data_IF_952441084928
#
_entry.id   IF_952441084928
#
_cell.length_a   1.000
_cell.length_b   1.000
_cell.length_c   1.000
_cell.angle_alpha   90.00
_cell.angle_beta   90.00
_cell.angle_gamma   90.00
#
_symmetry.space_group_name_H-M   'P 1'
#
loop_
_entity.id
_entity.type
_entity.pdbx_description
1 polymer ?
#
# COMPACT_ATOMS: atom_id res chain seq x y z
N UNK A 1 -10.72 6.42 30.28
CA UNK A 1 -9.77 7.08 30.56
C UNK A 1 -10.15 8.11 31.30
N UNK A 2 -10.90 9.45 30.55
CA UNK A 2 -11.35 10.85 31.14
C UNK A 2 -12.87 10.31 31.48
N UNK A 3 -13.45 9.76 31.28
CA UNK A 3 -14.81 9.46 32.00
C UNK A 3 -14.72 8.64 33.24
N UNK A 4 -13.49 7.63 33.49
CA UNK A 4 -13.43 6.79 34.30
C UNK A 4 -12.86 7.78 35.39
N UNK A 5 -12.01 8.51 35.10
CA UNK A 5 -11.45 9.71 35.99
C UNK A 5 -12.52 10.40 36.87
N UNK A 6 -13.53 11.06 35.46
CA UNK A 6 -14.24 11.97 36.55
C UNK A 6 -15.56 11.29 37.25
N UNK A 7 -15.95 9.71 36.51
CA UNK A 7 -17.02 9.21 37.78
C UNK A 7 -16.28 8.51 39.15
N UNK A 8 -14.56 7.99 39.27
CA UNK A 8 -13.99 8.34 40.34
C UNK A 8 -14.15 9.31 41.09
N UNK A 9 -13.61 10.80 40.50
CA UNK A 9 -14.34 11.69 41.78
C UNK A 9 -15.50 12.21 41.80
N UNK A 10 -16.78 11.73 41.39
CA UNK A 10 -17.87 11.76 41.28
C UNK A 10 -18.40 10.56 42.49
N UNK A 11 -18.49 9.50 42.67
CA UNK A 11 -18.12 8.57 43.39
C UNK A 11 -17.48 8.86 44.66
N UNK A 12 -16.45 9.56 44.61
CA UNK A 12 -15.64 9.75 45.97
C UNK A 12 -16.43 11.28 46.73
N UNK A 13 -16.40 12.16 46.12
CA UNK A 13 -17.20 12.99 46.22
C UNK A 13 -18.95 12.72 47.12
N UNK A 14 -19.60 11.70 46.60
CA UNK A 14 -20.73 11.27 47.06
C UNK A 14 -20.38 10.52 48.24
N UNK A 15 -19.39 9.42 48.49
CA UNK A 15 -19.19 8.98 49.77
C UNK A 15 -18.89 9.85 50.61
N UNK A 16 -18.40 10.36 50.56
CA UNK A 16 -18.26 11.87 51.49
C UNK A 16 -19.10 12.72 51.94
N UNK A 17 -19.87 12.39 51.04
CA UNK A 17 -21.66 13.67 51.40
C UNK A 17 -22.66 12.75 51.59
N UNK A 18 -23.49 13.59 52.75
CA UNK A 18 -25.10 13.14 53.68
C UNK A 18 -25.57 12.22 52.32
N UNK A 19 -25.35 12.23 51.16
CA UNK A 19 -25.98 11.69 49.85
C UNK A 19 -25.71 10.49 49.91
N UNK A 20 -24.31 10.02 50.29
CA UNK A 20 -23.79 8.33 50.09
C UNK A 20 -24.80 7.29 51.02
N UNK A 21 -25.45 7.76 52.13
CA UNK A 21 -26.41 6.90 52.73
C UNK A 21 -27.98 6.61 51.79
N UNK A 22 -27.42 7.17 50.42
CA UNK A 22 -29.19 7.33 49.33
C UNK A 22 -28.76 6.32 48.57
N UNK A 23 -29.61 5.41 48.51
CA UNK A 23 -29.03 4.02 47.43
C UNK A 23 -29.32 4.64 45.72
N UNK A 24 -30.73 5.86 45.94
CA UNK A 24 -31.14 5.89 44.22
C UNK A 24 -29.83 7.19 43.71
N UNK A 25 -29.03 7.76 44.60
CA UNK A 25 -27.80 8.59 44.23
C UNK A 25 -26.82 8.04 43.77
N UNK A 26 -26.46 6.61 43.98
CA UNK A 26 -25.96 5.78 43.47
C UNK A 26 -26.08 5.01 42.27
N UNK A 27 -27.37 5.11 42.46
CA UNK A 27 -28.11 4.14 41.51
C UNK A 27 -28.02 5.17 40.13
N UNK A 28 -28.47 6.48 40.51
CA UNK A 28 -28.23 7.70 39.02
C UNK A 28 -27.04 8.36 38.73
N UNK A 29 -25.94 8.11 39.74
CA UNK A 29 -24.54 8.01 39.25
C UNK A 29 -23.79 6.69 38.44
N UNK A 30 -24.39 5.97 38.58
CA UNK A 30 -23.82 4.29 37.39
C UNK A 30 -25.30 4.40 36.38
N UNK A 31 -26.01 4.51 36.44
CA UNK A 31 -26.66 4.86 34.85
C UNK A 31 -26.50 6.40 34.12
N UNK A 32 -25.83 7.46 34.79
CA UNK A 32 -24.86 8.72 34.34
C UNK A 32 -23.56 8.25 33.64
N UNK A 33 -22.77 7.58 34.23
CA UNK A 33 -21.31 6.56 34.23
C UNK A 33 -22.00 5.38 32.63
N UNK A 34 -23.47 5.11 32.49
CA UNK A 34 -23.56 4.06 31.37
C UNK A 34 -23.77 4.63 30.80
N UNK A 35 -24.64 5.69 30.62
CA UNK A 35 -25.37 6.65 29.61
C UNK A 35 -23.58 7.46 28.74
N UNK A 36 -23.20 7.55 29.52
CA UNK A 36 -21.30 8.71 28.86
C UNK A 36 -20.90 7.20 28.31
N UNK A 37 -20.81 6.17 29.04
CA UNK A 37 -20.10 5.31 28.00
C UNK A 37 -20.51 5.16 26.42
N UNK A 38 -21.91 4.72 26.69
CA UNK A 38 -22.85 4.38 25.32
C UNK A 38 -23.23 5.50 24.71
N UNK A 39 -23.14 6.80 25.17
CA UNK A 39 -22.71 8.00 23.93
C UNK A 39 -21.05 7.93 23.44
N UNK A 40 -20.18 7.60 24.29
CA UNK A 40 -18.81 6.93 23.28
C UNK A 40 -18.51 6.21 22.85
N UNK A 41 -19.42 5.51 22.83
CA UNK A 41 -19.75 4.04 22.11
C UNK A 41 -19.98 4.39 20.61
N UNK A 42 -21.23 5.02 20.67
CA UNK A 42 -22.01 5.83 19.46
C UNK A 42 -21.10 6.46 18.50
N UNK A 43 -20.60 7.58 19.22
CA UNK A 43 -19.53 8.09 18.86
C UNK A 43 -18.27 7.76 17.80
N UNK A 44 -17.87 6.27 18.57
CA UNK A 44 -16.98 5.48 18.27
C UNK A 44 -17.20 4.92 17.07
N UNK A 45 -18.40 4.16 16.95
CA UNK A 45 -19.34 3.58 15.76
C UNK A 45 -19.53 4.15 15.12
N UNK A 46 -19.92 6.04 14.70
CA UNK A 46 -20.41 7.03 13.67
C UNK A 46 -18.79 7.06 13.33
N UNK A 47 -17.89 7.43 13.96
CA UNK A 47 -16.59 7.65 13.40
C UNK A 47 -15.72 5.92 13.09
N UNK A 48 -16.27 4.66 13.10
CA UNK A 48 -15.66 3.75 12.46
C UNK A 48 -16.17 3.74 10.97
N UNK A 49 -17.85 3.76 11.06
CA UNK A 49 -18.35 3.54 10.19
C UNK A 49 -17.86 4.86 8.88
N UNK A 50 -17.28 6.40 9.11
CA UNK A 50 -17.31 7.05 8.43
C UNK A 50 -16.30 6.48 7.67
N UNK A 51 -15.01 6.12 8.66
CA UNK A 51 -13.58 5.65 8.05
C UNK A 51 -13.42 4.48 7.00
N UNK A 52 -14.87 3.32 7.41
CA UNK A 52 -14.95 2.19 6.49
C UNK A 52 -15.70 3.01 4.96
N UNK A 53 -16.10 3.98 5.07
CA UNK A 53 -16.97 4.20 3.74
C UNK A 53 -15.77 5.31 2.95
N UNK A 54 -15.04 6.01 3.93
CA UNK A 54 -14.09 6.49 3.43
C UNK A 54 -12.75 5.59 2.41
N UNK A 55 -12.49 4.35 3.25
CA UNK A 55 -11.56 3.47 2.82
C UNK A 55 -12.28 2.67 1.64
N UNK A 56 -13.16 1.95 1.98
CA UNK A 56 -14.06 1.89 0.66
C UNK A 56 -14.04 2.63 -0.80
N UNK A 57 -14.26 3.98 -0.78
CA UNK A 57 -14.58 4.74 -1.40
C UNK A 57 -12.90 4.81 -2.18
N UNK A 58 -11.83 5.03 -1.25
CA UNK A 58 -10.62 5.63 -2.10
C UNK A 58 -10.13 4.25 -2.76
N UNK A 59 -10.16 2.80 -2.34
CA UNK A 59 -10.02 1.45 -2.58
C UNK A 59 -10.13 1.17 -4.31
N UNK A 60 -12.02 1.91 -4.33
CA UNK A 60 -12.75 1.75 -5.33
C UNK A 60 -12.06 2.66 -6.48
N UNK A 61 -11.83 3.91 -5.89
CA UNK A 61 -11.11 5.05 -6.50
C UNK A 61 -9.87 4.70 -7.26
N UNK A 62 -8.81 3.91 -6.79
CA UNK A 62 -7.63 3.02 -6.91
C UNK A 62 -7.99 1.94 -7.47
N UNK A 63 -8.22 0.97 -7.39
CA UNK A 63 -9.13 0.22 -8.66
C UNK A 63 -9.35 0.31 -9.96
N UNK A 64 -10.12 1.58 -10.06
CA UNK A 64 -10.64 2.00 -11.77
C UNK A 64 -9.75 2.88 -12.15
N UNK A 65 -8.48 3.57 -11.07
CA UNK A 65 -7.50 4.11 -11.63
C UNK A 65 -6.60 3.02 -12.36
N UNK A 66 -6.45 1.94 -11.91
CA UNK A 66 -5.31 0.58 -12.26
C UNK A 66 -6.01 0.18 -13.57
N UNK A 67 -7.60 0.39 -13.53
CA UNK A 67 -8.03 -0.70 -15.00
C UNK A 67 -7.93 0.69 -15.78
N UNK A 68 -8.56 1.90 -15.46
CA UNK A 68 -8.33 2.93 -16.67
C UNK A 68 -6.77 2.62 -17.30
N UNK A 69 -5.76 2.60 -16.14
CA UNK A 69 -4.46 2.28 -16.78
C UNK A 69 -3.82 1.71 -17.47
N UNK A 70 -4.59 0.06 -17.04
CA UNK A 70 -4.06 -0.91 -17.62
C UNK A 70 -5.16 -1.20 -19.52
N UNK A 71 -6.30 -0.57 -19.39
CA UNK A 71 -6.69 -0.32 -20.84
C UNK A 71 -5.68 0.72 -21.67
N UNK A 72 -5.22 1.55 -21.23
CA UNK A 72 -4.43 2.31 -21.92
C UNK A 72 -3.37 2.22 -22.45
N UNK A 73 -2.88 1.11 -21.43
CA UNK A 73 -1.39 0.02 -21.40
C UNK A 73 -1.57 -1.05 -22.73
N UNK A 74 -2.75 -1.54 -22.41
CA UNK A 74 -3.35 -2.16 -23.53
C UNK A 74 -3.97 -1.56 -25.12
N UNK A 75 -4.05 -0.37 -25.20
CA UNK A 75 -4.41 0.09 -26.46
C UNK A 75 -3.19 0.63 -27.20
N UNK A 76 -2.13 0.94 -26.26
CA UNK A 76 -0.75 1.37 -26.49
C UNK A 76 0.19 0.08 -27.13
N UNK A 77 0.06 -1.41 -26.49
CA UNK A 77 0.25 -2.27 -26.70
C UNK A 77 -0.08 -2.58 -28.17
N UNK A 78 -1.20 -2.57 -28.35
CA UNK A 78 -2.36 -2.93 -29.44
C UNK A 78 -1.83 -1.82 -30.85
N UNK A 79 -1.57 -0.98 -30.77
CA UNK A 79 -1.21 0.33 -31.61
C UNK A 79 0.11 -0.12 -31.76
N UNK A 80 1.06 -0.54 -30.88
CA UNK A 80 2.50 -0.21 -31.44
C UNK A 80 2.86 -2.32 -32.21
N UNK A 81 1.81 -2.64 -32.08
CA UNK A 81 1.66 -4.32 -32.84
C UNK A 81 1.23 -3.79 -34.60
N UNK A 82 0.22 -2.69 -34.23
CA UNK A 82 -0.76 -1.80 -35.58
C UNK A 82 0.65 -1.58 -36.64
N UNK A 83 1.82 -0.79 -35.50
CA UNK A 83 2.80 0.20 -36.41
C UNK A 83 3.77 -1.12 -37.23
N UNK A 84 3.73 -2.00 -36.01
CA UNK A 84 5.25 -3.45 -36.17
C UNK A 84 4.83 -4.02 -37.29
N UNK A 85 3.56 -4.28 -37.47
CA UNK A 85 2.88 -5.49 -38.57
C UNK A 85 3.17 -4.57 -39.98
N UNK A 86 2.81 -3.25 -40.20
CA UNK A 86 2.59 -2.39 -41.12
C UNK A 86 4.01 -2.03 -41.41
N UNK A 87 5.08 -2.09 -40.85
CA UNK A 87 6.37 -2.21 -40.71
C UNK A 87 7.33 -3.48 -41.35
N UNK A 88 6.59 -4.48 -41.23
CA UNK A 88 6.64 -5.79 -41.96
C UNK A 88 6.13 -6.11 -43.26
N UNK A 89 5.28 -5.20 -43.58
CA UNK A 89 4.65 -5.41 -44.76
C UNK A 89 5.36 -4.53 -46.01
N UNK A 90 5.75 -3.28 -45.15
CA UNK A 90 6.61 -2.16 -46.18
C UNK A 90 8.46 -3.20 -46.02
N UNK A 91 8.63 -4.22 -45.31
CA UNK A 91 10.22 -4.67 -45.50
C UNK A 91 10.01 -5.85 -46.52
N UNK A 92 8.81 -6.57 -46.58
CA UNK A 92 8.43 -7.94 -47.01
C UNK A 92 8.42 -7.26 -48.28
N UNK A 93 7.55 -6.41 -49.20
CA UNK A 93 7.07 -5.90 -50.31
C UNK A 93 8.39 -5.57 -51.12
N UNK A 94 9.88 -4.46 -49.92
CA UNK A 94 10.76 -3.85 -50.73
C UNK A 94 11.70 -5.33 -50.83
N UNK A 95 11.47 -6.45 -49.86
CA UNK A 95 12.20 -7.96 -50.34
C UNK A 95 12.11 -8.43 -51.42
N UNK A 96 10.70 -8.52 -51.88
CA UNK A 96 10.09 -8.81 -53.53
C UNK A 96 10.52 -7.95 -54.62
N UNK A 97 11.11 -6.16 -54.41
CA UNK A 97 11.31 -5.92 -55.39
C UNK A 97 12.96 -6.28 -55.22
N UNK A 98 14.03 -6.20 -54.43
CA UNK A 98 14.83 -6.63 -54.80
C UNK A 98 14.81 -8.20 -55.54
N UNK A 99 14.52 -8.99 -55.03
CA UNK A 99 14.47 -10.05 -55.76
C UNK A 99 14.15 -10.46 -57.26
N UNK A 100 13.09 -9.84 -57.75
CA UNK A 100 12.74 -9.37 -59.01
C UNK A 100 14.15 -8.56 -59.83
N UNK A 101 14.82 -7.53 -58.96
CA UNK A 101 16.12 -7.67 -59.64
C UNK A 101 16.90 -7.48 -59.93
N UNK A 102 17.15 -8.79 -59.44
CA UNK A 102 18.40 -9.96 -59.34
C UNK A 102 17.81 -10.38 -60.68
N UNK A 103 16.96 -11.42 -60.33
CA UNK A 103 16.46 -12.02 -61.68
C UNK A 103 16.77 -11.10 -63.23
N UNK A 104 16.67 -9.90 -63.21
CA UNK A 104 16.69 -9.11 -63.97
C UNK A 104 18.61 -8.72 -64.29
N UNK A 105 19.10 -8.66 -62.94
CA UNK A 105 20.64 -8.82 -63.81
C UNK A 105 21.30 -9.71 -63.93
N UNK A 106 21.10 -11.48 -63.34
CA UNK A 106 21.63 -12.60 -63.36
C UNK A 106 21.57 -12.66 -65.29
N UNK A 107 20.41 -12.17 -65.56
CA UNK A 107 19.94 -12.29 -67.12
C UNK A 107 21.06 -11.46 -68.05
N UNK A 108 21.88 -11.04 -67.44
CA UNK A 108 22.74 -9.43 -68.19
C UNK A 108 24.27 -9.82 -67.54
N UNK A 109 24.81 -11.37 -66.83
CA UNK A 109 26.37 -11.51 -66.61
C UNK A 109 26.65 -12.69 -67.41
N UNK A 110 27.02 -12.78 -68.70
CA UNK A 110 27.70 -13.09 -69.02
C UNK A 110 28.91 -11.72 -70.04
N UNK A 111 29.87 -12.13 -70.32
CA UNK A 111 31.12 -11.25 -70.71
C UNK A 111 31.81 -10.07 -70.56
N UNK A 112 32.45 -10.59 -69.30
CA UNK A 112 33.47 -9.96 -69.53
C UNK A 112 34.78 -10.36 -68.90
N UNK A 113 36.03 -10.72 -68.83
CA UNK A 113 36.91 -10.46 -68.04
C UNK A 113 38.11 -9.59 -68.20
N UNK A 114 38.96 -9.46 -67.36
CA UNK A 114 40.27 -8.59 -67.41
C UNK A 114 40.88 -7.60 -66.54
N UNK A 115 41.40 -8.14 -65.22
CA UNK A 115 42.70 -7.16 -64.94
C UNK A 115 43.02 -6.19 -64.95
N UNK A 116 43.21 -5.39 -63.95
CA UNK A 116 44.44 -4.29 -63.45
C UNK A 116 44.43 -4.13 -61.70
N UNK A 117 45.41 -4.14 -61.00
CA UNK A 117 46.15 -3.53 -59.34
C UNK A 117 45.75 -1.68 -60.03
N UNK A 118 45.55 -1.42 -58.50
CA UNK A 118 46.42 -0.51 -57.61
C UNK A 118 45.93 0.45 -56.63
N UNK A 119 46.32 0.24 -55.13
CA UNK A 119 46.08 1.44 -54.62
C UNK A 119 44.63 1.16 -53.32
N UNK A 120 44.82 0.83 -52.59
CA UNK A 120 45.08 1.41 -50.90
C UNK A 120 44.55 3.14 -50.26
N UNK A 121 44.16 2.71 -49.11
CA UNK A 121 44.36 3.91 -48.23
C UNK A 121 42.92 4.30 -48.00
N UNK A 122 42.34 5.05 -47.23
CA UNK A 122 42.15 4.85 -45.86
C UNK A 122 40.71 5.89 -45.23
N UNK A 123 40.15 5.38 -43.91
CA UNK A 123 40.21 4.57 -42.76
C UNK A 123 38.73 4.65 -42.26
N UNK A 124 38.52 3.11 -41.47
CA UNK A 124 37.87 3.06 -40.38
C UNK A 124 36.43 3.27 -40.13
N UNK A 125 36.01 2.71 -38.80
CA UNK A 125 34.44 2.24 -38.92
C UNK A 125 33.09 3.41 -38.03
N UNK A 126 31.76 3.35 -38.29
CA UNK A 126 30.62 3.01 -37.18
C UNK A 126 29.84 4.03 -37.22
N UNK A 127 28.69 3.74 -36.93
CA UNK A 127 27.87 4.54 -37.08
C UNK A 127 26.78 3.37 -36.85
N UNK A 128 26.65 2.65 -35.18
CA UNK A 128 25.22 1.92 -35.00
C UNK A 128 24.52 3.11 -34.40
N UNK A 129 23.75 3.03 -35.10
CA UNK A 129 22.07 4.09 -34.65
C UNK A 129 21.80 4.18 -33.46
N UNK A 130 21.95 3.95 -32.27
CA UNK A 130 21.63 4.18 -30.71
C UNK A 130 21.61 5.65 -30.82
N UNK A 131 20.54 6.69 -30.39
CA UNK A 131 19.91 7.47 -30.69
C UNK A 131 19.33 7.55 -28.95
N UNK A 132 20.64 7.47 -28.09
CA UNK A 132 20.78 7.70 -26.65
C UNK A 132 20.62 9.55 -26.98
N UNK A 133 20.16 9.64 -27.56
CA UNK A 133 19.78 11.81 -27.39
C UNK A 133 19.27 12.42 -26.99
N UNK A 134 18.41 12.27 -25.60
CA UNK A 134 18.47 13.07 -24.78
C UNK A 134 16.41 13.02 -24.22
N UNK A 135 15.99 12.27 -23.53
CA UNK A 135 14.57 12.39 -23.28
C UNK A 135 14.89 11.33 -21.18
N UNK A 136 15.47 12.30 -21.04
CA UNK A 136 16.26 11.54 -19.46
C UNK A 136 15.55 12.62 -18.31
N UNK A 137 14.68 13.44 -18.50
CA UNK A 137 14.06 14.13 -18.19
C UNK A 137 12.76 14.41 -17.85
N UNK A 138 11.59 13.46 -17.79
CA UNK A 138 10.18 13.49 -17.54
C UNK A 138 9.56 13.03 -16.17
N UNK A 139 10.15 12.02 -15.12
CA UNK A 139 9.55 11.75 -14.63
C UNK A 139 8.94 12.97 -13.04
N UNK A 140 8.32 13.76 -13.67
CA UNK A 140 8.38 15.24 -13.08
C UNK A 140 6.61 14.63 -12.05
N UNK A 141 6.73 14.11 -11.30
CA UNK A 141 6.09 13.91 -10.00
C UNK A 141 4.57 13.90 -10.10
N UNK A 142 4.00 12.67 -10.78
CA UNK A 142 3.00 12.31 -9.73
C UNK A 142 3.17 11.69 -8.35
N UNK A 143 1.84 12.48 -7.64
CA UNK A 143 2.01 12.62 -6.64
C UNK A 143 1.47 10.84 -6.04
N UNK A 144 2.95 9.72 -5.81
CA UNK A 144 2.33 8.80 -5.71
C UNK A 144 1.42 9.13 -3.77
N UNK A 145 0.10 8.45 -3.85
CA UNK A 145 -0.40 8.90 -2.94
C UNK A 145 -0.03 8.21 -1.37
N UNK A 146 1.06 7.95 -1.37
CA UNK A 146 1.65 7.66 0.34
C UNK A 146 1.53 8.75 1.00
N UNK A 147 0.45 8.26 2.18
CA UNK A 147 -0.26 9.17 3.27
C UNK A 147 0.84 10.16 3.99
N UNK A 148 1.08 11.39 3.97
CA UNK A 148 1.80 11.71 4.81
C UNK A 148 2.76 11.87 5.75
N UNK A 149 2.00 11.52 6.81
CA UNK A 149 2.42 10.76 8.19
C UNK A 149 2.52 9.42 8.73
N UNK A 150 3.34 8.69 8.85
CA UNK A 150 4.00 7.16 9.32
C UNK A 150 1.93 6.77 10.04
N UNK A 151 2.11 5.86 9.73
CA UNK A 151 0.72 5.21 10.40
C UNK A 151 0.12 4.00 10.21
N UNK A 152 -1.15 3.36 10.64
CA UNK A 152 -1.68 2.23 10.53
C UNK A 152 -2.67 1.60 9.85
N UNK A 153 -3.65 1.01 8.92
CA UNK A 153 -4.34 0.77 8.51
C UNK A 153 -5.25 -0.27 9.69
N UNK A 154 -6.75 -0.41 9.76
CA UNK A 154 -7.16 -0.99 10.45
C UNK A 154 -6.78 -2.84 10.09
N UNK A 155 -7.01 -3.64 11.22
CA UNK A 155 -6.42 -5.13 11.09
C UNK A 155 -7.23 -5.77 10.17
N UNK A 156 -7.12 -6.68 9.44
CA UNK A 156 -7.73 -7.47 8.51
C UNK A 156 -7.25 -9.03 8.70
N UNK A 157 -8.29 -10.10 9.12
CA UNK A 157 -9.67 -9.50 8.99
C UNK A 157 -9.87 -9.11 10.34
N UNK A 158 -11.51 -8.07 10.80
CA UNK A 158 -11.48 -7.12 11.91
C UNK A 158 -13.04 -8.43 11.85
N UNK A 159 -13.51 -9.15 12.49
CA UNK A 159 -12.91 -9.89 13.68
C UNK A 159 -12.15 -10.77 13.17
N UNK A 160 -11.91 -11.92 13.52
CA UNK A 160 -10.56 -12.76 13.37
C UNK A 160 -10.39 -13.34 14.63
N UNK A 161 -10.20 -14.98 13.67
CA UNK A 161 -10.81 -16.24 14.51
C UNK A 161 -8.88 -17.47 14.69
N UNK A 162 -8.26 -16.77 13.74
CA UNK A 162 -7.02 -17.39 13.81
C UNK A 162 -5.75 -16.73 13.51
N UNK A 163 -6.18 -15.60 12.32
CA UNK A 163 -4.55 -14.99 12.47
C UNK A 163 -5.45 -13.22 11.48
N UNK A 164 -4.64 -12.25 12.47
CA UNK A 164 -4.65 -10.88 11.42
C UNK A 164 -4.13 -10.21 11.04
N UNK A 165 -3.81 -9.47 10.02
CA UNK A 165 -2.59 -8.68 9.60
C UNK A 165 -3.26 -7.43 9.57
N UNK A 166 -1.92 -6.64 10.47
CA UNK A 166 -1.79 -5.05 10.83
C UNK A 166 -0.64 -4.33 9.64
N UNK A 167 -1.50 -3.86 8.40
CA UNK A 167 -0.82 -3.15 7.64
C UNK A 167 -0.55 -1.41 8.32
N UNK A 168 0.76 -1.31 8.05
CA UNK A 168 1.68 0.11 8.44
C UNK A 168 2.58 0.70 7.53
N UNK A 169 3.04 1.73 7.30
CA UNK A 169 3.71 2.63 6.90
C UNK A 169 4.39 3.57 7.36
N UNK A 170 5.63 3.80 7.27
CA UNK A 170 6.69 4.76 7.14
C UNK A 170 7.26 5.53 6.08
N UNK A 171 7.18 6.87 6.50
CA UNK A 171 7.53 7.78 5.65
C UNK A 171 8.72 8.33 6.09
N UNK A 172 9.49 8.57 7.50
CA UNK A 172 10.90 9.07 7.93
C UNK A 172 11.02 7.51 8.35
N UNK A 173 12.77 7.52 7.90
CA UNK A 173 13.31 5.96 8.43
C UNK A 173 14.15 6.45 9.90
N UNK A 174 13.55 5.03 10.52
CA UNK A 174 13.22 5.32 12.22
C UNK A 174 13.21 4.00 13.00
N UNK A 175 12.92 4.18 14.21
CA UNK A 175 12.10 3.16 15.22
C UNK A 175 11.01 3.01 15.40
N UNK A 176 10.85 1.63 14.59
CA UNK A 176 9.57 1.47 14.68
C UNK A 176 9.03 0.38 15.80
N UNK A 177 8.00 0.18 16.76
CA UNK A 177 7.75 -0.69 17.56
C UNK A 177 6.18 -0.63 17.35
N UNK A 178 5.66 -2.41 17.04
CA UNK A 178 4.22 -2.49 17.13
C UNK A 178 3.80 -3.47 18.02
N UNK A 179 2.91 -3.28 19.15
CA UNK A 179 2.64 -4.08 20.07
C UNK A 179 1.27 -3.61 20.51
N UNK A 180 1.23 -5.60 20.74
CA UNK A 180 -0.69 -6.04 21.11
C UNK A 180 -0.32 -5.93 22.50
N UNK A 181 -1.73 -5.71 23.08
CA UNK A 181 -2.20 -5.27 24.44
C UNK A 181 -3.56 -5.68 24.80
N UNK A 182 -3.61 -6.31 25.91
CA UNK A 182 -5.03 -6.94 26.33
C UNK A 182 -5.90 -5.31 27.10
N UNK A 183 -6.79 -5.68 27.14
CA UNK A 183 -7.96 -4.74 28.17
C UNK A 183 -7.24 -3.97 29.33
N UNK A 184 -6.58 -4.59 29.41
CA UNK A 184 -6.14 -3.97 31.24
C UNK A 184 -4.27 -3.44 31.03
N UNK A 185 -4.17 -3.41 29.29
CA UNK A 185 -2.89 -2.28 29.28
C UNK A 185 -1.84 -3.40 29.18
N UNK A 186 -2.13 -4.93 29.29
CA UNK A 186 -0.94 -5.98 29.54
C UNK A 186 -0.48 -6.55 28.57
N UNK A 187 1.08 -6.06 27.90
CA UNK A 187 1.37 -6.19 26.67
C UNK A 187 1.78 -7.45 26.26
N UNK A 188 0.76 -8.22 25.48
CA UNK A 188 0.16 -9.33 24.73
C UNK A 188 1.67 -10.23 24.09
N UNK A 189 1.83 -9.23 23.08
CA UNK A 189 3.03 -9.50 22.06
C UNK A 189 3.71 -8.29 21.74
N UNK A 190 5.52 -8.20 21.38
CA UNK A 190 5.64 -7.19 20.28
C UNK A 190 5.56 -7.68 18.88
N UNK A 191 4.76 -7.36 17.80
CA UNK A 191 4.72 -8.01 16.39
C UNK A 191 6.10 -7.14 15.47
N UNK A 192 6.13 -6.44 16.04
CA UNK A 192 7.68 -5.60 15.13
C UNK A 192 8.51 -4.51 16.43
N UNK A 193 9.87 -4.83 16.32
CA UNK A 193 10.31 -3.84 16.72
C UNK A 193 12.03 -3.73 16.18
N UNK A 194 12.55 -2.34 15.88
CA UNK A 194 13.68 -2.36 15.44
C UNK A 194 13.54 -0.77 14.32
N UNK A 195 14.82 -0.53 13.24
CA UNK A 195 14.37 0.34 12.22
C UNK A 195 14.42 -0.04 11.57
N UNK A 196 13.38 0.50 10.45
CA UNK A 196 12.49 0.09 9.89
C UNK A 196 13.15 1.58 8.44
N UNK A 197 13.43 1.70 7.39
CA UNK A 197 13.63 1.97 6.42
C UNK A 197 11.70 3.19 5.89
N UNK A 198 11.84 3.97 5.23
CA UNK A 198 10.56 4.57 3.94
C UNK A 198 10.02 3.51 3.46
N UNK A 199 8.95 3.29 3.83
CA UNK A 199 8.06 2.35 3.06
C UNK A 199 7.05 1.66 3.50
N UNK A 200 6.23 0.58 3.28
CA UNK A 200 5.12 0.07 3.61
C UNK A 200 4.85 -1.67 4.00
N UNK A 201 4.75 -1.83 5.06
CA UNK A 201 4.78 -2.80 5.80
C UNK A 201 3.66 -3.54 6.32
N UNK A 202 4.68 -4.94 6.64
CA UNK A 202 3.05 -5.88 7.32
C UNK A 202 3.54 -6.92 8.25
N UNK A 203 2.44 -6.48 9.35
CA UNK A 203 2.82 -7.51 10.41
C UNK A 203 1.64 -8.43 11.00
N UNK A 204 1.79 -9.53 11.49
CA UNK A 204 0.72 -10.56 11.86
C UNK A 204 0.50 -11.07 12.97
N UNK A 205 0.02 -10.64 13.30
CA UNK A 205 -0.81 -11.56 14.77
C UNK A 205 -1.61 -12.97 14.72
N UNK A 206 -0.81 -13.70 15.58
CA UNK A 206 -1.66 -15.29 15.14
C UNK A 206 -2.43 -15.60 16.55
N UNK A 207 -2.62 -14.61 17.39
CA UNK A 207 -3.95 -15.03 18.30
C UNK A 207 -2.96 -15.69 19.57
N UNK A 208 -1.31 -15.26 19.59
CA UNK A 208 -0.51 -15.98 20.38
C UNK A 208 0.26 -14.98 21.23
N UNK A 209 0.23 -15.24 22.86
CA UNK A 209 1.04 -14.42 23.77
C UNK A 209 2.42 -14.12 23.01
N UNK A 210 3.63 -13.52 24.02
CA UNK A 210 4.93 -13.66 23.93
C UNK A 210 5.23 -15.18 24.44
N UNK A 211 4.68 -15.75 24.82
CA UNK A 211 5.45 -17.38 25.14
C UNK A 211 4.64 -18.32 24.62
N UNK A 212 3.95 -18.17 23.32
CA UNK A 212 3.70 -19.10 22.59
C UNK A 212 2.38 -19.71 23.36
N UNK A 213 1.68 -19.05 24.09
CA UNK A 213 -0.29 -19.71 24.43
C UNK A 213 -0.84 -18.91 23.77
N UNK A 214 -1.76 -19.72 23.42
CA UNK A 214 -2.86 -18.85 22.81
C UNK A 214 -3.63 -18.08 23.98
N UNK A 215 -4.37 -16.90 22.99
CA UNK A 215 -4.91 -15.48 23.99
C UNK A 215 -6.40 -16.12 23.88
N UNK A 216 -7.22 -15.68 24.86
CA UNK A 216 -8.56 -15.71 25.03
C UNK A 216 -9.27 -14.43 23.85
N UNK A 217 -10.26 -15.38 24.05
CA UNK A 217 -11.55 -14.40 22.60
C UNK A 217 -12.12 -13.55 23.68
N UNK A 218 -11.85 -12.17 22.55
CA UNK A 218 -12.20 -10.83 23.55
C UNK A 218 -11.49 -9.81 22.97
N UNK A 219 -11.56 -8.44 23.09
CA UNK A 219 -11.16 -7.25 22.39
C UNK A 219 -9.66 -6.77 22.51
N UNK A 220 -9.13 -6.84 22.18
CA UNK A 220 -7.36 -6.70 22.07
C UNK A 220 -7.33 -4.86 21.63
N UNK A 221 -5.90 -4.56 21.45
CA UNK A 221 -5.66 -3.26 20.94
C UNK A 221 -4.38 -3.40 20.41
N UNK A 222 -3.93 -2.87 18.89
CA UNK A 222 -2.73 -2.73 19.00
C UNK A 222 -2.22 -1.20 18.75
N UNK A 223 -0.79 -1.17 19.29
CA UNK A 223 -0.05 0.27 19.28
C UNK A 223 1.02 -0.03 18.60
N UNK A 224 1.00 1.29 17.06
CA UNK A 224 2.04 1.33 16.67
C UNK A 224 2.91 3.11 17.17
N UNK A 225 3.69 2.66 17.42
CA UNK A 225 5.16 3.56 17.54
C UNK A 225 5.92 3.53 16.41
N UNK A 226 6.12 5.26 15.60
CA UNK A 226 7.08 5.25 14.59
C UNK A 226 7.74 6.61 14.51
N UNK A 227 8.89 7.30 14.73
CA UNK A 227 9.35 8.51 15.12
C UNK A 227 8.46 9.36 16.03
N UNK A 228 7.77 10.10 15.29
CA UNK A 228 6.64 11.02 16.43
C UNK A 228 4.99 10.60 16.12
N UNK A 229 4.91 9.52 15.53
CA UNK A 229 3.90 9.23 15.44
C UNK A 229 3.10 8.24 16.49
N UNK A 230 2.16 8.09 17.50
CA UNK A 230 1.67 7.35 17.88
C UNK A 230 -0.18 6.67 17.61
N UNK A 231 -0.09 5.75 17.68
CA UNK A 231 -1.54 5.73 17.09
C UNK A 231 -2.02 3.87 17.88
N UNK A 232 -3.08 4.04 17.77
CA UNK A 232 -3.71 2.83 18.64
C UNK A 232 -5.53 2.30 18.19
N UNK A 233 -5.05 1.28 17.59
CA UNK A 233 -6.88 0.37 17.20
C UNK A 233 -7.49 -0.83 17.99
N UNK A 234 -8.14 -1.05 18.04
CA UNK A 234 -9.39 -1.99 18.78
C UNK A 234 -9.04 -3.05 17.79
N UNK A 235 -8.99 -4.17 18.12
CA UNK A 235 -9.24 -5.72 17.31
C UNK A 235 -10.42 -6.91 18.29
N UNK A 236 -10.98 -7.30 17.75
CA UNK A 236 -11.67 -8.47 17.86
C UNK A 236 -10.94 -9.55 18.06
N UNK A 237 -10.89 -10.90 18.72
CA UNK A 237 -10.15 -12.09 18.64
C UNK A 237 -11.26 -12.67 18.62
N UNK A 238 -11.73 -13.79 17.50
CA UNK A 238 -12.81 -15.09 17.80
C UNK A 238 -12.40 -16.01 17.96
N UNK A 239 -12.20 -16.74 18.99
CA UNK A 239 -11.83 -18.38 18.76
C UNK A 239 -13.20 -19.25 19.65
#
# INVERSE_FOLDING_TARGET
>A
IAIEEEFQQKRQRLENSPGGQNPAAWQELDEEQQQRHEELEEQYQALERESQDYWENRQREEQDRQREEQDRQREDEDRQREDEDRQREDEDGQREGEDHQREDEDGQREEFEAETDRGRSEELPGSLNVDAGGKLMALAREPIGLPEVSGAGQNYPNPFNSATTIAYHVMEPGLVRLEVYDIRGQRVRELTGGFHAKGSYRAVWDGHDANGRSAASGVYFYALRVGGTHEVKKMLYVK
#
